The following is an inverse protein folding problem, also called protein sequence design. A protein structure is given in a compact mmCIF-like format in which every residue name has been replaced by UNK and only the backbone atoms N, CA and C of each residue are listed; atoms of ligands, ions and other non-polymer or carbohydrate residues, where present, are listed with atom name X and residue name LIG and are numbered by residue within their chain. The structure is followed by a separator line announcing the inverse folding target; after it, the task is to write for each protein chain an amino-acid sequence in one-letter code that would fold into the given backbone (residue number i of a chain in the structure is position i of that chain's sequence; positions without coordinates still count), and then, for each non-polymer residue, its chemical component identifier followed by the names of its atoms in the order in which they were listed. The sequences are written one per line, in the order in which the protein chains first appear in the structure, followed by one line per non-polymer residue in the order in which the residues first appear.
data_IF_053934259822
#
_entry.id   IF_053934259822
#
_cell.length_a   1.000
_cell.length_b   1.000
_cell.length_c   1.000
_cell.angle_alpha   90.00
_cell.angle_beta   90.00
_cell.angle_gamma   90.00
#
_symmetry.space_group_name_H-M   'P 1'
#
loop_
_entity.id
_entity.type
_entity.pdbx_description
1 polymer ?
#
# COMPACT_ATOMS: atom_id res chain seq x y z
N UNK A 1 -27.86 6.12 -5.44
CA UNK A 1 -26.30 5.15 -5.45
C UNK A 1 -26.58 3.97 -3.94
N UNK A 2 -26.53 4.55 -2.70
CA UNK A 2 -27.09 3.81 -1.57
C UNK A 2 -27.81 2.50 -2.13
N UNK A 3 -29.13 2.91 -2.49
CA UNK A 3 -29.95 1.92 -2.79
C UNK A 3 -29.13 0.53 -3.81
N UNK A 4 -28.70 0.79 -4.77
CA UNK A 4 -27.94 0.01 -5.67
C UNK A 4 -26.81 -0.84 -5.34
N UNK A 5 -26.08 0.59 -4.29
CA UNK A 5 -25.46 -1.07 -3.15
C UNK A 5 -25.90 -1.72 -2.53
N UNK A 6 -26.47 -1.01 -1.77
CA UNK A 6 -27.43 -2.55 -0.70
C UNK A 6 -28.36 -3.44 -1.68
N UNK A 7 -28.93 -3.30 -2.70
CA UNK A 7 -29.26 -4.04 -3.64
C UNK A 7 -28.41 -4.83 -4.51
N UNK A 8 -27.35 -4.48 -3.92
CA UNK A 8 -25.70 -5.23 -4.64
C UNK A 8 -25.19 -6.01 -3.47
N UNK A 9 -25.37 -5.79 -2.20
CA UNK A 9 -25.49 -6.77 -1.11
C UNK A 9 -26.18 -7.78 -1.05
N UNK A 10 -27.40 -7.11 -1.31
CA UNK A 10 -28.40 -7.89 -0.93
C UNK A 10 -28.56 -9.36 -1.77
N UNK A 11 -28.18 -9.42 -3.23
CA UNK A 11 -27.91 -10.32 -3.83
C UNK A 11 -26.82 -11.49 -3.77
N UNK A 12 -25.48 -10.56 -3.06
CA UNK A 12 -24.20 -11.41 -2.46
C UNK A 12 -24.70 -12.33 -1.55
N UNK A 13 -25.55 -11.55 -0.62
CA UNK A 13 -25.89 -12.07 0.83
C UNK A 13 -27.38 -13.83 0.83
N UNK A 14 -28.22 -13.06 -0.77
CA UNK A 14 -29.23 -14.25 -0.86
C UNK A 14 -30.14 -13.77 -0.23
N UNK A 15 -30.82 -12.36 0.46
CA UNK A 15 -31.70 -11.93 1.32
C UNK A 15 -31.63 -10.56 1.09
N UNK A 16 -33.09 -9.97 1.23
CA UNK A 16 -33.15 -8.59 1.46
C UNK A 16 -32.46 -7.90 2.16
N UNK A 17 -31.19 -7.10 2.59
CA UNK A 17 -30.88 -5.83 3.32
C UNK A 17 -32.12 -4.84 3.47
N UNK A 18 -32.24 -4.93 4.98
CA UNK A 18 -33.53 -3.95 5.55
C UNK A 18 -32.52 -2.58 4.87
N UNK A 19 -33.40 -1.16 5.95
CA UNK A 19 -33.48 0.05 5.95
C UNK A 19 -31.80 0.61 6.24
N UNK A 20 -30.88 1.20 6.02
CA UNK A 20 -29.69 1.16 6.11
C UNK A 20 -29.30 2.62 6.83
N UNK A 21 -28.34 2.54 8.27
CA UNK A 21 -27.84 3.46 8.72
C UNK A 21 -26.46 3.89 7.89
N UNK A 22 -26.22 4.98 7.77
CA UNK A 22 -25.11 5.39 6.99
C UNK A 22 -24.51 6.47 7.71
N UNK A 23 -23.14 6.23 8.16
CA UNK A 23 -22.34 7.07 8.97
C UNK A 23 -20.96 7.80 8.41
N UNK A 24 -20.84 8.79 8.05
CA UNK A 24 -19.27 9.45 7.75
C UNK A 24 -18.06 8.98 8.64
N UNK A 25 -16.84 8.21 8.18
CA UNK A 25 -16.20 8.25 9.19
C UNK A 25 -14.76 8.44 8.69
N UNK A 26 -13.75 8.67 9.43
CA UNK A 26 -12.60 9.19 8.65
C UNK A 26 -11.69 7.74 8.17
N UNK A 27 -10.78 8.13 7.32
CA UNK A 27 -9.54 7.08 7.20
C UNK A 27 -9.61 7.24 5.94
N UNK A 28 -9.83 7.92 4.90
CA UNK A 28 -9.12 8.28 3.23
C UNK A 28 -8.96 9.79 3.70
N UNK A 29 -7.27 9.93 2.49
CA UNK A 29 -7.34 11.28 1.89
C UNK A 29 -7.80 11.61 1.30
N UNK A 30 -8.21 10.43 0.26
CA UNK A 30 -9.15 9.94 -1.07
C UNK A 30 -10.14 9.81 -1.49
N UNK A 31 -10.73 9.61 -0.74
CA UNK A 31 -11.76 8.30 -0.65
C UNK A 31 -12.45 9.22 0.15
N UNK A 32 -14.27 8.81 -0.16
CA UNK A 32 -14.79 9.43 1.03
C UNK A 32 -15.22 8.00 1.56
N UNK A 33 -15.23 7.97 3.09
CA UNK A 33 -15.57 6.22 3.69
C UNK A 33 -16.78 6.38 5.03
N UNK A 34 -17.48 5.47 5.07
CA UNK A 34 -18.49 5.26 4.95
C UNK A 34 -18.52 4.18 6.82
N UNK A 35 -19.23 3.99 7.38
CA UNK A 35 -19.54 3.22 7.65
C UNK A 35 -20.93 2.98 7.84
N UNK A 36 -21.72 1.38 6.58
CA UNK A 36 -22.79 1.50 6.42
C UNK A 36 -23.19 -0.24 7.48
N UNK A 37 -24.74 0.03 8.09
CA UNK A 37 -25.32 -0.79 8.92
C UNK A 37 -26.43 -0.68 8.18
N UNK A 38 -26.82 -2.22 7.68
CA UNK A 38 -28.15 -2.67 7.21
C UNK A 38 -28.39 -4.65 7.59
N UNK A 39 -29.19 -4.82 7.60
CA UNK A 39 -29.81 -6.27 7.73
C UNK A 39 -29.36 -7.33 8.64
N UNK A 40 -28.66 -6.22 9.77
CA UNK A 40 -27.42 -6.96 11.17
C UNK A 40 -25.96 -6.68 10.66
N UNK A 41 -25.90 -6.21 9.57
CA UNK A 41 -24.21 -6.21 9.23
C UNK A 41 -23.61 -4.85 9.37
N UNK A 42 -23.12 -4.83 9.78
CA UNK A 42 -21.80 -4.17 9.26
C UNK A 42 -20.78 -3.46 8.38
N UNK A 43 -20.61 -2.81 7.46
CA UNK A 43 -19.77 -2.47 6.27
C UNK A 43 -18.81 -1.30 6.75
N UNK A 44 -17.53 -1.56 6.01
CA UNK A 44 -17.24 -0.13 5.72
C UNK A 44 -17.13 -0.09 4.09
N UNK A 45 -17.47 0.90 3.54
CA UNK A 45 -18.06 1.44 2.11
C UNK A 45 -16.70 2.84 1.40
N UNK A 46 -15.83 2.52 0.74
CA UNK A 46 -15.32 3.66 0.18
C UNK A 46 -15.68 4.28 -0.77
N UNK A 47 -15.88 5.58 -1.17
CA UNK A 47 -16.57 5.89 -2.45
C UNK A 47 -15.40 6.87 -3.22
N UNK A 48 -15.68 7.04 -4.66
CA UNK A 48 -14.89 7.86 -5.55
C UNK A 48 -15.87 8.04 -6.57
N UNK A 49 -15.42 8.96 -7.69
CA UNK A 49 -15.86 9.01 -8.72
C UNK A 49 -15.99 7.79 -9.63
N UNK A 50 -17.32 7.47 -10.21
CA UNK A 50 -17.20 6.43 -10.98
C UNK A 50 -15.67 5.81 -12.10
N UNK A 51 -15.57 7.03 -12.68
CA UNK A 51 -13.81 6.39 -13.35
C UNK A 51 -12.99 5.58 -12.72
N UNK A 52 -12.71 5.85 -11.18
CA UNK A 52 -11.77 5.46 -10.10
C UNK A 52 -12.31 4.12 -10.22
N UNK A 53 -13.10 2.94 -10.91
CA UNK A 53 -13.72 1.82 -10.54
C UNK A 53 -12.57 1.03 -10.19
N UNK A 54 -11.78 0.84 -11.09
CA UNK A 54 -10.35 0.23 -11.37
C UNK A 54 -9.53 0.38 -10.43
N UNK A 55 -9.09 1.86 -9.73
CA UNK A 55 -8.60 1.85 -8.27
C UNK A 55 -8.88 0.86 -7.04
N UNK A 56 -10.40 0.51 -7.37
CA UNK A 56 -11.15 -0.43 -5.81
C UNK A 56 -11.16 -1.61 -6.39
N UNK A 57 -11.14 -2.20 -7.47
CA UNK A 57 -10.82 -3.83 -8.27
C UNK A 57 -9.36 -4.03 -7.60
N UNK A 58 -8.89 -3.39 -7.90
CA UNK A 58 -7.37 -3.42 -8.08
C UNK A 58 -6.82 -3.94 -6.04
N UNK A 59 -7.63 -2.58 -5.84
CA UNK A 59 -7.71 -2.81 -3.87
C UNK A 59 -8.11 -3.93 -3.76
N UNK A 60 -9.56 -4.73 -3.84
CA UNK A 60 -10.31 -5.73 -3.36
C UNK A 60 -9.37 -6.77 -4.00
N UNK A 61 -8.46 -7.18 -5.15
CA UNK A 61 -7.80 -8.01 -5.75
C UNK A 61 -6.70 -8.56 -4.75
N UNK A 62 -6.05 -7.21 -4.46
CA UNK A 62 -4.85 -6.82 -3.44
C UNK A 62 -4.91 -7.60 -1.96
N UNK A 63 -6.45 -7.03 -1.56
CA UNK A 63 -6.97 -7.98 -0.46
C UNK A 63 -7.03 -9.44 -0.15
N UNK A 64 -7.51 -9.62 -1.73
CA UNK A 64 -8.20 -10.91 -1.57
C UNK A 64 -6.59 -12.44 -1.64
N UNK A 65 -5.46 -11.32 -2.25
CA UNK A 65 -3.91 -12.04 -2.47
C UNK A 65 -3.56 -11.99 -1.14
N UNK A 66 -3.22 -10.95 -0.63
CA UNK A 66 -2.84 -11.02 0.52
C UNK A 66 -3.47 -11.61 1.75
N UNK A 67 -4.74 -11.75 1.99
CA UNK A 67 -5.73 -12.83 2.71
C UNK A 67 -5.55 -14.08 2.23
N UNK A 68 -5.19 -14.83 0.95
CA UNK A 68 -4.75 -16.01 0.20
C UNK A 68 -3.41 -16.17 0.79
N UNK A 69 -2.58 -15.24 1.53
CA UNK A 69 -1.15 -16.04 2.35
C UNK A 69 -1.56 -16.87 3.69
N UNK A 70 -2.72 -16.33 4.10
CA UNK A 70 -3.24 -16.28 5.66
C UNK A 70 -2.57 -16.34 6.66
N UNK A 71 -1.22 -15.03 6.51
CA UNK A 71 -0.01 -14.65 7.15
C UNK A 71 -0.87 -13.96 8.00
N UNK A 72 -1.63 -12.78 8.12
CA UNK A 72 -1.87 -11.63 8.65
C UNK A 72 -3.29 -11.41 7.97
N UNK A 73 -3.88 -10.45 8.96
CA UNK A 73 -5.24 -10.54 8.78
C UNK A 73 -5.52 -8.56 7.99
N UNK A 74 -6.86 -8.71 6.91
CA UNK A 74 -7.08 -7.69 6.09
C UNK A 74 -8.31 -8.04 6.14
N UNK A 75 -9.21 -6.79 5.60
CA UNK A 75 -10.75 -6.41 5.97
C UNK A 75 -10.88 -7.45 4.41
N UNK A 76 -12.11 -8.43 4.76
CA UNK A 76 -12.66 -8.90 3.45
C UNK A 76 -13.22 -8.24 2.39
N UNK A 77 -12.69 -8.42 1.40
CA UNK A 77 -13.81 -7.28 0.39
C UNK A 77 -14.51 -8.11 -0.43
N UNK A 78 -16.24 -7.82 0.07
CA UNK A 78 -17.16 -7.86 -0.12
C UNK A 78 -17.79 -7.96 -1.23
N UNK A 79 -17.72 -6.66 -1.62
CA UNK A 79 -18.09 -5.94 -3.47
C UNK A 79 -17.92 -5.17 -3.46
N UNK A 80 -17.43 -4.49 -5.16
CA UNK A 80 -17.17 -3.59 -5.69
C UNK A 80 -17.91 -3.17 -7.01
N UNK A 81 -18.06 -1.92 -7.22
CA UNK A 81 -18.62 -1.68 -8.80
C UNK A 81 -18.97 0.43 -9.08
N UNK A 82 -19.84 0.60 -9.79
CA UNK A 82 -20.07 1.78 -10.05
C UNK A 82 -21.76 1.60 -9.68
N UNK A 83 -21.94 2.40 -9.23
CA UNK A 83 -23.82 2.66 -8.56
C UNK A 83 -24.05 4.45 -8.65
N UNK A 84 -24.51 4.96 -9.69
CA UNK A 84 -25.05 5.90 -10.32
C UNK A 84 -23.64 6.74 -11.12
N UNK A 85 -22.63 7.55 -10.36
CA UNK A 85 -21.97 8.06 -10.82
C UNK A 85 -20.65 7.92 -9.87
N UNK A 86 -20.99 7.40 -8.97
CA UNK A 86 -19.29 6.81 -7.52
C UNK A 86 -19.16 5.47 -8.08
N UNK A 87 -18.01 5.00 -8.16
CA UNK A 87 -17.36 3.71 -7.72
C UNK A 87 -17.23 3.88 -5.96
N UNK A 88 -17.19 2.25 -5.61
CA UNK A 88 -17.53 2.05 -4.26
C UNK A 88 -16.69 0.25 -4.30
N UNK A 89 -16.24 0.34 -2.94
CA UNK A 89 -15.46 -0.58 -2.58
C UNK A 89 -16.64 -1.12 -1.20
N UNK A 90 -16.86 -2.14 -0.91
CA UNK A 90 -17.44 -3.07 0.46
C UNK A 90 -16.46 -3.30 0.78
N UNK A 91 -16.10 -3.26 2.19
CA UNK A 91 -15.26 -3.92 2.69
C UNK A 91 -16.04 -4.89 4.78
N UNK A 92 -15.65 -5.53 4.70
CA UNK A 92 -15.44 -6.41 5.74
C UNK A 92 -15.72 -4.89 7.13
N UNK A 93 -16.56 -4.49 8.00
CA UNK A 93 -16.47 -3.63 9.02
C UNK A 93 -15.31 -4.17 10.45
N UNK A 94 -14.30 -3.39 10.13
CA UNK A 94 -13.43 -4.34 11.84
C UNK A 94 -13.51 -2.84 12.75
N UNK A 95 -13.61 -3.44 13.93
CA UNK A 95 -13.11 -2.63 15.19
C UNK A 95 -11.78 -2.02 15.69
N UNK A 96 -11.18 -1.19 14.80
CA UNK A 96 -9.66 -1.40 15.40
C UNK A 96 -8.98 -0.61 16.41
N UNK A 97 -9.54 -1.01 17.40
CA UNK A 97 -9.42 -0.12 18.86
C UNK A 97 -8.65 -0.97 19.75
N UNK A 98 -8.46 -2.45 19.53
CA UNK A 98 -7.73 -3.16 20.53
C UNK A 98 -6.55 -3.21 21.36
N UNK A 99 -5.68 -3.88 22.08
CA UNK A 99 -4.43 -3.72 22.34
C UNK A 99 -3.95 -4.04 20.92
N UNK A 100 -2.32 -3.40 21.06
CA UNK A 100 -1.29 -3.51 19.94
C UNK A 100 -0.34 -4.36 20.34
N UNK A 101 -0.66 -5.67 19.75
CA UNK A 101 0.17 -6.61 19.41
C UNK A 101 1.16 -6.59 18.46
N UNK A 102 2.28 -5.65 18.71
CA UNK A 102 3.47 -5.07 17.79
C UNK A 102 4.24 -6.04 17.63
N UNK A 103 4.59 -7.78 18.64
CA UNK A 103 5.30 -8.79 18.19
C UNK A 103 4.67 -9.59 17.26
N UNK A 104 3.40 -9.70 17.36
CA UNK A 104 2.68 -10.35 16.22
C UNK A 104 2.20 -9.40 14.82
N UNK A 105 2.41 -8.63 14.93
CA UNK A 105 2.76 -7.87 13.92
C UNK A 105 3.83 -7.59 12.77
N UNK A 106 4.89 -7.97 14.05
CA UNK A 106 6.64 -8.12 12.79
C UNK A 106 6.14 -9.33 12.25
N UNK A 107 5.91 -10.34 13.14
CA UNK A 107 5.92 -12.03 12.74
C UNK A 107 5.25 -12.20 11.41
N UNK A 108 3.46 -11.55 11.92
CA UNK A 108 2.84 -12.00 10.42
C UNK A 108 3.43 -11.37 9.26
N UNK A 109 4.04 -10.11 9.10
CA UNK A 109 4.59 -9.21 8.06
C UNK A 109 5.56 -10.60 7.53
N UNK A 110 6.84 -10.47 8.36
CA UNK A 110 7.96 -11.27 7.96
C UNK A 110 7.12 -12.67 7.30
N UNK A 111 6.43 -13.54 7.71
CA UNK A 111 5.15 -14.74 7.20
C UNK A 111 5.28 -14.47 5.88
N UNK A 112 4.28 -13.66 5.67
CA UNK A 112 4.10 -12.97 4.47
C UNK A 112 5.14 -12.42 3.33
N UNK A 113 6.32 -11.97 3.78
CA UNK A 113 6.95 -11.34 2.74
C UNK A 113 7.85 -13.08 1.92
N UNK A 114 8.31 -13.34 2.86
CA UNK A 114 8.70 -14.71 2.98
C UNK A 114 8.22 -15.62 2.00
N UNK A 115 7.15 -15.30 1.42
CA UNK A 115 6.18 -16.07 0.10
C UNK A 115 6.95 -15.95 -1.34
N UNK A 116 7.74 -16.25 -1.97
CA UNK A 116 8.59 -16.06 -3.37
C UNK A 116 7.61 -16.69 -4.46
N UNK A 117 7.22 -15.74 -5.21
CA UNK A 117 6.53 -15.52 -6.59
C UNK A 117 7.66 -15.67 -8.25
N UNK A 118 8.66 -15.29 -7.66
CA UNK A 118 9.89 -15.41 -8.57
C UNK A 118 10.22 -14.51 -9.70
N UNK A 119 9.43 -13.40 -10.15
CA UNK A 119 9.29 -12.21 -10.56
C UNK A 119 8.89 -11.01 -9.74
N UNK A 120 9.31 -10.12 -10.08
CA UNK A 120 9.03 -8.73 -9.69
C UNK A 120 7.67 -7.91 -10.60
N UNK A 121 6.83 -7.48 -9.69
CA UNK A 121 5.88 -6.68 -10.18
C UNK A 121 4.30 -7.91 -10.21
N UNK A 122 3.32 -6.87 -10.53
CA UNK A 122 1.71 -7.76 -11.14
C UNK A 122 1.18 -8.32 -11.79
N UNK A 123 0.10 -9.03 -11.82
CA UNK A 123 -0.68 -9.10 -12.85
C UNK A 123 -1.44 -7.64 -13.79
N UNK A 124 -1.23 -6.84 -12.51
CA UNK A 124 -2.03 -5.75 -12.92
C UNK A 124 -1.47 -4.11 -12.21
N UNK A 125 -1.13 -3.63 -13.00
CA UNK A 125 -1.47 -1.68 -12.73
C UNK A 125 -2.40 -1.38 -11.53
N UNK A 126 -1.98 -1.15 -10.30
CA UNK A 126 -2.97 -0.08 -8.98
C UNK A 126 -2.62 1.34 -9.27
N UNK A 127 -2.66 1.50 -7.82
CA UNK A 127 -2.47 2.65 -7.52
C UNK A 127 -1.26 2.70 -6.22
N UNK A 128 -0.99 3.88 -6.04
CA UNK A 128 -0.37 4.36 -4.74
C UNK A 128 -1.19 5.70 -4.10
N UNK A 129 -1.76 5.53 -3.36
CA UNK A 129 -2.98 6.97 -3.31
C UNK A 129 -3.75 7.19 -4.70
N UNK A 130 -3.63 8.52 -5.13
CA UNK A 130 -4.22 8.22 -6.68
C UNK A 130 -3.54 8.18 -7.78
N UNK A 131 -2.23 8.21 -7.14
CA UNK A 131 -0.75 8.20 -8.48
C UNK A 131 -1.22 6.83 -9.23
N UNK A 132 -1.32 6.41 -10.22
CA UNK A 132 -1.03 4.82 -10.93
C UNK A 132 0.35 4.28 -10.61
N UNK A 133 0.78 2.97 -10.82
CA UNK A 133 1.48 2.13 -10.09
C UNK A 133 1.64 0.93 -11.32
N UNK A 134 2.58 1.24 -12.33
CA UNK A 134 2.47 0.32 -13.32
C UNK A 134 3.68 -0.94 -11.83
N UNK A 135 2.63 -1.74 -12.60
CA UNK A 135 3.62 -3.31 -12.28
C UNK A 135 3.47 -4.49 -13.58
N UNK A 136 4.37 -4.16 -14.51
CA UNK A 136 4.65 -5.12 -15.35
C UNK A 136 5.60 -5.89 -14.57
N UNK A 137 5.83 -7.65 -15.29
CA UNK A 137 6.62 -8.24 -15.01
C UNK A 137 8.43 -7.68 -15.44
N UNK A 138 9.43 -8.37 -14.41
CA UNK A 138 10.73 -8.38 -14.39
C UNK A 138 11.58 -9.04 -13.71
N UNK A 139 12.45 -9.36 -14.30
CA UNK A 139 13.48 -10.08 -13.36
C UNK A 139 14.26 -9.65 -12.43
N UNK A 140 14.55 -8.37 -13.07
CA UNK A 140 15.36 -7.68 -12.05
C UNK A 140 14.67 -6.82 -11.32
N UNK A 141 15.25 -7.04 -9.84
CA UNK A 141 14.36 -5.76 -9.05
C UNK A 141 15.09 -4.33 -9.40
N UNK A 142 16.40 -3.78 -9.40
CA UNK A 142 17.16 -2.72 -10.12
C UNK A 142 16.39 -2.10 -11.12
N UNK A 143 15.91 -2.73 -12.25
CA UNK A 143 15.31 -2.49 -13.09
C UNK A 143 13.53 -2.07 -12.88
N UNK A 144 13.17 -3.30 -12.26
CA UNK A 144 11.93 -2.70 -12.02
C UNK A 144 11.68 -1.66 -11.01
N UNK A 145 12.27 -1.72 -10.01
CA UNK A 145 12.13 -0.18 -8.67
C UNK A 145 12.71 1.28 -9.85
N UNK A 146 13.93 1.35 -10.66
CA UNK A 146 14.05 2.23 -11.44
C UNK A 146 13.09 2.63 -12.50
N UNK A 147 12.47 2.07 -13.21
CA UNK A 147 11.75 2.07 -14.53
C UNK A 147 10.02 1.87 -13.79
N UNK A 148 9.81 1.82 -13.19
CA UNK A 148 8.72 1.53 -12.34
C UNK A 148 7.89 1.91 -11.17
N UNK A 149 8.91 2.60 -10.91
CA UNK A 149 8.55 3.34 -8.87
C UNK A 149 9.73 4.56 -9.27
N UNK A 150 11.01 4.96 -9.17
CA UNK A 150 11.40 5.97 -8.96
C UNK A 150 11.35 6.97 -10.72
N UNK A 151 11.56 6.27 -11.45
CA UNK A 151 11.55 7.19 -12.96
C UNK A 151 10.35 7.46 -13.25
N UNK A 152 8.79 7.03 -12.79
CA UNK A 152 7.83 7.22 -13.38
C UNK A 152 7.29 8.18 -12.34
N UNK A 153 7.90 8.23 -11.05
CA UNK A 153 7.62 9.04 -10.08
C UNK A 153 7.68 10.47 -10.18
N UNK A 154 9.57 10.60 -10.69
CA UNK A 154 10.52 11.47 -10.78
C UNK A 154 9.75 12.36 -12.32
N UNK A 155 9.40 11.56 -13.57
CA UNK A 155 8.52 12.34 -14.50
C UNK A 155 7.29 12.88 -14.70
N UNK A 156 6.68 12.10 -13.13
CA UNK A 156 5.48 12.92 -12.88
C UNK A 156 5.47 14.38 -12.21
N UNK A 157 6.65 14.36 -11.18
CA UNK A 157 6.77 15.12 -10.29
C UNK A 157 7.49 16.65 -11.54
N UNK A 158 8.37 15.89 -12.30
CA UNK A 158 9.09 17.02 -13.27
C UNK A 158 8.29 17.97 -13.86
N UNK A 159 6.75 17.20 -14.40
CA UNK A 159 5.58 17.70 -15.60
C UNK A 159 5.15 18.86 -14.32
N UNK A 160 5.37 18.76 -12.98
CA UNK A 160 4.40 19.70 -11.46
C UNK A 160 5.92 20.94 -11.04
N UNK A 161 6.76 20.69 -12.06
CA UNK A 161 7.92 22.00 -11.98
C UNK A 161 9.08 20.94 -10.72
N UNK A 162 9.04 20.12 -10.13
CA UNK A 162 10.13 19.48 -9.56
C UNK A 162 11.46 19.73 -9.91
N UNK A 163 12.64 20.27 -9.27
CA UNK A 163 14.00 20.57 -9.69
C UNK A 163 14.46 19.44 -9.09
N UNK A 164 15.18 18.37 -10.54
CA UNK A 164 16.19 17.41 -9.89
C UNK A 164 17.43 17.96 -9.68
N UNK A 165 17.93 17.97 -8.03
CA UNK A 165 19.41 18.25 -7.69
C UNK A 165 20.25 17.53 -8.80
N UNK A 166 20.50 16.51 -9.37
CA UNK A 166 21.28 15.89 -10.08
C UNK A 166 21.07 15.51 -11.77
N UNK A 167 21.84 15.40 -12.36
CA UNK A 167 21.33 14.53 -13.61
C UNK A 167 20.35 13.55 -13.48
N UNK A 168 19.25 12.68 -14.32
CA UNK A 168 18.70 11.07 -14.34
C UNK A 168 19.63 10.14 -14.37
N UNK A 169 21.14 10.40 -15.37
CA UNK A 169 21.77 9.49 -15.69
C UNK A 169 22.91 9.24 -14.36
N UNK A 170 23.31 10.02 -13.58
CA UNK A 170 24.05 9.92 -12.15
C UNK A 170 22.98 9.31 -11.43
N UNK A 171 21.40 9.49 -11.15
CA UNK A 171 20.80 9.25 -10.23
C UNK A 171 20.55 7.60 -10.56
N UNK A 172 20.67 7.29 -11.53
CA UNK A 172 20.18 6.05 -12.20
C UNK A 172 21.63 5.09 -11.77
N UNK A 173 22.72 5.55 -12.33
CA UNK A 173 23.95 5.13 -11.87
C UNK A 173 24.52 4.68 -10.34
N UNK A 174 23.15 5.44 -9.46
CA UNK A 174 24.03 5.39 -8.26
C UNK A 174 22.35 4.40 -7.66
N UNK A 175 21.19 4.17 -8.37
CA UNK A 175 20.68 3.09 -8.18
C UNK A 175 20.95 1.76 -8.65
N UNK A 176 21.50 1.83 -9.76
CA UNK A 176 22.05 0.32 -10.18
C UNK A 176 23.36 0.18 -9.35
N UNK A 177 24.45 1.42 -8.59
CA UNK A 177 25.03 0.32 -7.85
C UNK A 177 24.67 -0.12 -6.42
N UNK A 178 23.40 0.49 -5.96
CA UNK A 178 22.42 0.14 -4.84
C UNK A 178 22.26 -1.35 -4.96
N UNK A 179 21.01 -1.20 -6.28
CA UNK A 179 20.67 -2.76 -6.05
C UNK A 179 21.27 -3.51 -7.52
N UNK A 180 22.22 -3.46 -8.37
CA UNK A 180 22.56 -4.25 -9.31
C UNK A 180 23.12 -5.52 -8.72
N UNK A 181 23.51 -5.52 -7.55
CA UNK A 181 23.99 -6.90 -6.82
C UNK A 181 23.15 -7.18 -5.85
N UNK A 182 21.95 -6.43 -5.84
CA UNK A 182 20.71 -6.58 -4.59
C UNK A 182 20.04 -7.51 -5.35
N UNK A 183 19.76 -8.70 -5.35
CA UNK A 183 18.86 -9.79 -5.91
C UNK A 183 18.13 -10.43 -4.69
N UNK A 184 16.44 -9.39 -4.20
CA UNK A 184 15.98 -10.15 -3.33
C UNK A 184 15.18 -11.15 -3.54
N UNK A 185 14.41 -12.35 -2.77
CA UNK A 185 13.05 -12.79 -2.84
C UNK A 185 12.01 -12.08 -3.63
N UNK A 186 11.65 -11.94 -4.56
CA UNK A 186 10.29 -11.24 -5.09
C UNK A 186 8.84 -11.88 -4.15
N UNK A 187 9.13 -10.97 -2.92
CA UNK A 187 8.23 -11.24 -1.46
C UNK A 187 7.05 -10.06 -1.83
N UNK A 188 5.87 -10.80 -1.56
CA UNK A 188 4.25 -10.07 -1.46
C UNK A 188 4.48 -8.94 -0.52
N UNK A 189 4.38 -7.79 -0.99
CA UNK A 189 4.60 -6.57 -0.21
C UNK A 189 3.46 -6.25 -0.21
N UNK A 190 2.40 -5.31 1.01
CA UNK A 190 1.81 -4.27 0.80
C UNK A 190 1.78 -2.73 0.32
N UNK A 191 3.33 -2.58 0.43
CA UNK A 191 3.51 -1.54 -0.91
C UNK A 191 2.93 0.20 -0.62
N UNK A 192 2.46 -0.04 0.50
CA UNK A 192 1.78 1.90 0.78
C UNK A 192 1.98 1.13 2.77
N UNK A 193 3.07 0.62 3.41
CA UNK A 193 2.94 0.39 5.16
C UNK A 193 3.09 1.04 5.99
N UNK A 194 2.40 2.13 6.16
CA UNK A 194 3.09 3.42 7.39
C UNK A 194 1.57 3.25 8.46
N UNK A 195 2.09 4.54 9.64
CA UNK A 195 0.92 4.26 10.66
C UNK A 195 -0.33 4.75 10.50
N UNK A 196 -0.69 4.84 9.20
CA UNK A 196 -2.50 4.84 8.66
C UNK A 196 -2.38 3.73 8.46
N UNK A 197 -2.30 3.01 7.60
CA UNK A 197 -2.36 1.35 6.93
C UNK A 197 -2.41 -0.04 7.73
N UNK A 198 -2.53 0.47 9.38
CA UNK A 198 -2.14 -0.99 10.05
C UNK A 198 -3.28 -0.69 11.24
N UNK A 199 -4.03 -1.68 11.96
CA UNK A 199 -4.52 -1.37 13.29
C UNK A 199 -4.61 -2.73 13.87
N UNK A 200 -5.41 -3.02 14.50
CA UNK A 200 -5.64 -3.90 15.92
C UNK A 200 -6.84 -3.94 16.22
N UNK A 201 -7.23 -5.59 15.75
CA UNK A 201 -9.18 -5.76 15.91
C UNK A 201 -8.74 -6.07 17.92
N UNK A 202 -10.54 -6.32 18.21
CA UNK A 202 -10.54 -6.40 20.06
C UNK A 202 -9.64 -7.39 20.96
N UNK A 203 -9.28 -8.19 20.05
CA UNK A 203 -8.41 -9.17 20.14
C UNK A 203 -7.25 -8.93 20.64
N UNK A 204 -6.36 -7.89 19.52
CA UNK A 204 -4.97 -7.76 19.69
C UNK A 204 -4.69 -8.30 18.53
N UNK A 205 -5.32 -8.65 17.40
CA UNK A 205 -4.68 -9.56 16.14
C UNK A 205 -4.23 -8.16 14.89
N UNK A 206 -3.20 -8.13 14.78
CA UNK A 206 -2.67 -7.10 13.80
C UNK A 206 -3.53 -7.26 12.29
N UNK A 207 -3.93 -6.30 11.84
CA UNK A 207 -4.36 -6.05 10.31
C UNK A 207 -4.11 -5.12 9.91
N UNK A 208 -4.04 -5.22 8.22
CA UNK A 208 -2.79 -4.60 7.53
C UNK A 208 -4.42 -4.41 6.57
N UNK A 209 -4.32 -2.95 5.84
CA UNK A 209 -5.56 -2.20 5.01
C UNK A 209 -4.84 -1.01 4.37
N UNK A 210 -5.69 -0.95 2.80
CA UNK A 210 -5.09 0.06 1.82
C UNK A 210 -4.09 -0.18 1.10
N UNK A 211 -3.40 -1.43 0.65
CA UNK A 211 -2.95 -2.02 -0.01
C UNK A 211 -2.40 -1.11 -1.32
N UNK A 212 -1.00 -1.20 -1.57
CA UNK A 212 -0.92 -0.92 -3.25
C UNK A 212 0.34 -2.07 -3.82
N UNK A 213 -0.32 -3.50 -3.13
CA UNK A 213 0.29 -4.60 -3.62
C UNK A 213 1.07 -4.42 -4.92
N UNK A 214 2.39 -5.36 -4.51
CA UNK A 214 3.00 -6.16 -5.72
C UNK A 214 3.62 -7.36 -5.15
N UNK A 215 4.68 -7.74 -6.37
CA UNK A 215 5.42 -8.65 -5.92
C UNK A 215 7.03 -7.89 -5.70
N UNK A 216 7.86 -7.77 -4.86
CA UNK A 216 9.03 -6.56 -4.95
C UNK A 216 10.13 -6.94 -3.73
N UNK A 217 10.77 -6.21 -3.19
CA UNK A 217 11.61 -6.60 -2.16
C UNK A 217 10.84 -5.96 -1.09
N UNK A 218 11.10 -7.11 -0.21
CA UNK A 218 11.01 -7.03 1.69
C UNK A 218 10.96 -6.02 2.17
N UNK A 219 11.85 -5.14 1.56
CA UNK A 219 12.45 -4.02 2.06
C UNK A 219 12.06 -2.53 2.07
N UNK A 220 11.59 -2.61 1.02
CA UNK A 220 10.14 -1.43 0.74
C UNK A 220 9.16 -1.13 1.59
N UNK A 221 8.68 -2.47 2.62
CA UNK A 221 7.34 -2.14 3.34
C UNK A 221 8.44 -1.59 4.78
N UNK A 222 8.70 -2.58 5.14
CA UNK A 222 9.98 -1.93 6.13
C UNK A 222 10.77 -0.35 6.39
N UNK A 223 11.26 0.28 5.36
CA UNK A 223 11.51 1.60 4.48
C UNK A 223 10.28 2.01 5.10
N UNK A 224 9.40 1.53 4.65
CA UNK A 224 8.08 3.20 4.61
C UNK A 224 7.31 3.08 5.95
N UNK A 225 7.43 1.99 6.90
CA UNK A 225 7.30 1.91 8.32
C UNK A 225 7.98 2.66 9.24
N UNK A 226 9.45 3.45 8.87
CA UNK A 226 10.73 3.96 9.12
C UNK A 226 9.79 5.41 8.64
N UNK A 227 9.51 5.92 7.80
CA UNK A 227 9.38 7.26 7.42
C UNK A 227 8.52 7.87 7.95
N UNK A 228 7.50 7.56 8.65
CA UNK A 228 6.56 8.82 9.19
C UNK A 228 6.13 8.05 10.86
N UNK A 229 7.71 8.25 11.44
CA UNK A 229 7.23 8.08 12.93
C UNK A 229 7.88 6.76 13.34
N UNK A 230 8.20 6.01 12.91
CA UNK A 230 8.31 4.42 13.22
C UNK A 230 6.94 3.33 13.80
N UNK A 231 7.65 2.27 13.56
CA UNK A 231 6.78 1.47 14.59
C UNK A 231 7.22 1.29 15.66
N UNK A 232 6.92 0.92 16.76
CA UNK A 232 7.38 -0.13 18.26
C UNK A 232 8.58 -1.37 17.58
N UNK A 233 9.43 -0.48 18.92
CA UNK A 233 11.04 -1.80 18.61
C UNK A 233 10.21 -2.80 18.56
N UNK A 234 9.50 -3.76 19.57
CA UNK A 234 9.04 -5.05 19.17
C UNK A 234 8.51 -5.78 17.98
N UNK A 235 7.87 -5.00 17.09
CA UNK A 235 7.56 -4.73 15.37
C UNK A 235 9.26 -5.17 14.65
N UNK A 236 10.22 -4.61 15.15
CA UNK A 236 11.12 -4.59 14.07
C UNK A 236 12.00 -5.71 14.48
N UNK A 237 12.57 -6.01 15.77
CA UNK A 237 12.71 -7.60 16.55
C UNK A 237 12.16 -8.80 15.91
N UNK A 238 10.60 -8.59 16.16
CA UNK A 238 9.83 -9.69 15.44
C UNK A 238 10.12 -9.89 14.45
N UNK A 239 9.78 -9.29 13.29
CA UNK A 239 10.55 -9.55 12.09
C UNK A 239 11.55 -9.82 11.84
N UNK A 240 12.50 -9.08 12.72
CA UNK A 240 13.53 -9.70 12.08
C UNK A 240 14.28 -10.97 12.90
N UNK A 241 13.68 -11.72 13.69
CA UNK A 241 13.80 -12.94 14.51
C UNK A 241 13.35 -13.65 13.33
N UNK A 242 12.56 -13.47 12.13
CA UNK A 242 12.09 -14.41 11.16
C UNK A 242 12.88 -14.44 9.95
N UNK A 243 13.23 -12.80 9.73
CA UNK A 243 13.47 -12.26 8.32
C UNK A 243 14.88 -11.75 8.44
N UNK A 244 16.64 -12.00 8.90
CA UNK A 244 17.17 -11.09 9.22
C UNK A 244 17.49 -9.81 8.17
N UNK A 245 18.02 -8.72 9.07
CA UNK A 245 17.96 -7.70 8.18
C UNK A 245 19.39 -8.19 6.85
N UNK A 246 19.31 -7.54 5.99
CA UNK A 246 20.35 -7.48 4.58
C UNK A 246 21.50 -6.39 4.97
N UNK A 247 22.61 -6.49 4.79
CA UNK A 247 23.99 -5.67 4.78
C UNK A 247 23.47 -5.04 3.67
N UNK A 248 23.59 -3.49 3.87
CA UNK A 248 23.26 -2.41 3.30
C UNK A 248 21.94 -1.47 3.05
N UNK A 249 20.78 -2.25 3.64
CA UNK A 249 19.37 -1.82 4.11
C UNK A 249 19.64 -0.22 4.62
N UNK A 250 20.66 -0.22 5.44
CA UNK A 250 20.40 1.35 6.00
C UNK A 250 20.24 2.51 4.33
N UNK A 251 21.41 1.98 3.18
CA UNK A 251 21.70 2.61 2.03
C UNK A 251 20.17 2.96 1.61
N UNK A 252 19.52 1.25 1.37
CA UNK A 252 18.87 0.87 0.01
C UNK A 252 17.56 1.89 0.86
N UNK A 253 17.01 1.67 2.37
CA UNK A 253 16.06 2.35 3.02
C UNK A 253 15.88 4.12 2.58
N UNK A 254 16.53 4.77 1.99
CA UNK A 254 16.01 5.72 1.81
C UNK A 254 16.14 5.89 0.32
N UNK A 255 16.80 4.74 -0.06
CA UNK A 255 16.15 4.78 -1.78
C UNK A 255 14.79 4.62 -1.88
N UNK A 256 14.07 3.32 -1.02
CA UNK A 256 13.04 3.27 -0.99
C UNK A 256 11.84 4.10 -0.26
N UNK A 257 12.35 4.72 0.41
CA UNK A 257 11.87 6.33 1.17
C UNK A 257 11.37 7.22 -0.09
N UNK A 258 12.50 7.31 -0.74
CA UNK A 258 12.67 8.53 -1.86
C UNK A 258 11.40 8.00 -2.98
N UNK A 259 10.64 7.07 -3.33
CA UNK A 259 9.95 6.25 -3.85
C UNK A 259 8.25 7.30 -3.56
N UNK A 260 8.38 7.08 -1.89
CA UNK A 260 6.73 7.57 -1.52
C UNK A 260 7.28 9.07 -1.30
N UNK A 261 8.46 9.56 -1.06
CA UNK A 261 8.53 11.27 -0.75
C UNK A 261 8.34 11.74 -1.81
N UNK A 262 8.81 11.22 -3.37
CA UNK A 262 8.09 11.61 -5.01
C UNK A 262 6.69 11.43 -4.83
N UNK A 263 5.82 10.38 -4.20
CA UNK A 263 4.58 10.53 -4.75
C UNK A 263 4.18 11.28 -3.75
N UNK A 264 4.32 11.49 -2.53
CA UNK A 264 3.79 12.83 -1.68
C UNK A 264 3.50 14.18 -2.17
N UNK A 265 4.89 14.44 -2.77
CA UNK A 265 5.13 15.52 -3.68
C UNK A 265 4.19 15.18 -5.02
N UNK A 266 4.14 14.56 -5.94
CA UNK A 266 2.95 14.23 -6.69
C UNK A 266 1.56 14.53 -6.21
N UNK A 267 1.16 14.25 -4.69
CA UNK A 267 -0.43 14.05 -4.90
C UNK A 267 -0.09 15.67 -3.93
N UNK A 268 0.29 16.11 -3.00
CA UNK A 268 0.52 17.27 -1.92
C UNK A 268 1.33 18.35 -2.43
N UNK A 269 2.32 18.29 -3.19
CA UNK A 269 3.26 19.63 -3.39
C UNK A 269 4.49 19.93 -2.50
N UNK A 270 3.98 20.92 -1.83
CA UNK A 270 4.91 21.72 -0.95
C UNK A 270 6.32 21.22 -0.24
N UNK A 271 6.69 21.04 0.41
CA UNK A 271 7.86 20.83 1.35
C UNK A 271 8.46 19.55 0.69
N UNK A 272 7.35 18.36 0.10
CA UNK A 272 8.23 17.38 0.10
C UNK A 272 8.75 17.40 -0.99
N UNK A 273 8.89 18.38 -1.99
CA UNK A 273 9.97 19.20 -3.20
C UNK A 273 11.69 18.94 -2.16
N UNK A 274 11.55 19.34 -0.98
CA UNK A 274 12.74 19.38 -0.67
C UNK A 274 13.37 18.98 -0.40
N UNK A 275 12.28 17.74 0.56
CA UNK A 275 12.84 16.44 1.54
C UNK A 275 12.82 15.75 0.20
N UNK A 276 12.62 15.70 -1.14
CA UNK A 276 13.02 14.43 -1.90
C UNK A 276 14.45 14.61 -2.46
N UNK A 277 14.63 15.91 -3.04
CA UNK A 277 15.93 16.77 -3.53
C UNK A 277 17.08 16.35 -2.39
N UNK A 278 16.66 16.70 -0.82
CA UNK A 278 18.13 16.35 0.17
C UNK A 278 17.99 15.00 0.19
N UNK A 279 17.23 14.08 0.07
CA UNK A 279 17.21 12.58 -0.41
C UNK A 279 18.16 12.16 -1.14
N UNK A 280 17.49 12.65 -2.40
CA UNK A 280 18.28 12.32 -3.84
C UNK A 280 19.91 12.88 -3.89
N UNK A 281 20.41 14.10 -2.67
CA UNK A 281 21.51 14.36 -2.60
C UNK A 281 22.41 13.60 -1.79
N UNK A 282 21.63 13.23 -0.66
CA UNK A 282 22.24 11.86 0.46
C UNK A 282 22.50 10.58 -0.44
N UNK A 283 21.27 10.25 -1.19
CA UNK A 283 22.00 8.93 -2.23
C UNK A 283 23.18 8.90 -2.83
N UNK A 284 23.47 10.14 -3.49
CA UNK A 284 24.26 10.66 -4.38
C UNK A 284 25.57 11.10 -3.99
N UNK A 285 25.49 11.13 -3.49
CA UNK A 285 26.88 11.32 -2.37
C UNK A 285 27.90 10.24 -2.22
#
# INVERSE_FOLDING_TARGET
MWQEIIAHLSRLYGETLGSPQIVSVGGGSINQTYRLRTGGYDFFVKLNAAAKVAMFEAEAEALQEIRGTGKIKVPYPIGWGVAQNNAYLVLEWLDLDGRRDWAALGKNLALMHGMDRGQFGWHRSNTIGETPQPNPWTESWADFFWQHRLLYQLKLAQRKGFNLPVSLDVLQQRVEQLLGNHQPQASLVHGDLWSGNFGFDREGTPVIFDPALYYGDREVDIAMTELFGGFATEFYRSYYEEIPQDRGYNDRKILYNLYHILNHFNLFGGGYSNQAQQMIKTICR
#
